data_IF_982277012121
#
_entry.id   IF_982277012121
#
_cell.length_a   1.000
_cell.length_b   1.000
_cell.length_c   1.000
_cell.angle_alpha   90.00
_cell.angle_beta   90.00
_cell.angle_gamma   90.00
#
_symmetry.space_group_name_H-M   'P 1'
#
loop_
_entity.id
_entity.type
_entity.pdbx_description
1 polymer ?
#
# COMPACT_ATOMS: atom_id res chain seq x y z
N UNK A 1 -1.57 -9.44 -6.48
CA UNK A 1 -1.56 -9.08 -5.14
C UNK A 1 -2.87 -7.84 -4.96
N UNK A 2 -3.80 -7.85 -4.27
CA UNK A 2 -4.95 -6.90 -3.70
C UNK A 2 -4.55 -6.22 -2.07
N UNK A 3 -4.00 -4.82 -2.47
CA UNK A 3 -3.67 -3.96 -1.49
C UNK A 3 -4.56 -2.77 -1.35
N UNK A 4 -5.91 -2.55 -0.80
CA UNK A 4 -7.00 -2.31 0.01
C UNK A 4 -6.10 -0.78 0.07
N UNK A 5 -6.60 0.40 -0.96
CA UNK A 5 -6.06 1.54 -1.03
C UNK A 5 -7.17 2.85 -1.96
N UNK A 6 -7.45 4.09 -0.99
CA UNK A 6 -8.32 4.83 -1.66
C UNK A 6 -7.39 5.04 -2.62
N UNK A 7 -8.53 5.41 -3.86
CA UNK A 7 -7.96 5.99 -5.15
C UNK A 7 -7.39 4.61 -6.17
N UNK A 8 -7.53 3.95 -5.60
CA UNK A 8 -6.79 2.43 -6.20
C UNK A 8 -7.23 2.56 -7.45
N UNK A 9 -6.50 2.24 -8.70
CA UNK A 9 -7.23 2.52 -10.20
C UNK A 9 -7.22 1.10 -10.44
N UNK A 10 -7.58 0.29 -9.91
CA UNK A 10 -8.17 -1.38 -10.24
C UNK A 10 -9.06 -1.35 -11.13
N UNK A 11 -10.25 -0.90 -11.03
CA UNK A 11 -11.26 -0.61 -11.59
C UNK A 11 -11.04 0.32 -13.44
N UNK A 12 -10.13 1.16 -13.07
CA UNK A 12 -9.55 1.68 -14.16
C UNK A 12 -9.00 1.03 -15.15
N UNK A 13 -7.95 0.04 -15.04
CA UNK A 13 -6.98 -1.03 -15.33
C UNK A 13 -7.50 -0.82 -16.67
N UNK A 14 -8.52 -1.63 -17.58
CA UNK A 14 -8.80 -1.87 -18.78
C UNK A 14 -8.60 -0.50 -19.86
N UNK A 15 -8.82 0.62 -19.21
CA UNK A 15 -8.72 1.95 -19.80
C UNK A 15 -7.70 2.46 -19.50
N UNK A 16 -7.01 2.03 -18.83
CA UNK A 16 -5.53 2.89 -18.63
C UNK A 16 -4.26 2.04 -19.75
N UNK A 17 -4.41 0.74 -19.57
CA UNK A 17 -3.49 0.14 -20.53
C UNK A 17 -3.66 0.52 -22.21
N UNK A 18 -4.77 0.99 -22.50
CA UNK A 18 -4.58 1.51 -23.71
C UNK A 18 -3.66 2.62 -24.32
N UNK A 19 -2.90 3.28 -23.10
CA UNK A 19 -2.36 4.74 -23.13
C UNK A 19 -1.03 4.31 -22.70
N UNK A 20 -0.68 3.24 -22.19
CA UNK A 20 0.51 2.99 -22.01
C UNK A 20 1.35 2.99 -23.03
N UNK A 21 2.74 3.98 -23.19
CA UNK A 21 3.40 3.92 -24.15
C UNK A 21 3.99 2.24 -24.10
N UNK A 22 3.94 1.60 -25.57
CA UNK A 22 4.44 0.24 -26.10
C UNK A 22 6.48 0.30 -25.54
N UNK A 23 6.80 1.42 -25.61
CA UNK A 23 8.63 1.54 -25.31
C UNK A 23 8.63 2.34 -24.47
N UNK A 24 9.45 2.01 -23.58
CA UNK A 24 10.23 3.34 -22.87
C UNK A 24 11.13 2.23 -21.78
N UNK A 25 12.23 3.48 -21.43
CA UNK A 25 13.46 2.96 -20.45
C UNK A 25 12.56 2.59 -19.06
N UNK A 26 12.61 3.30 -18.50
CA UNK A 26 11.61 2.95 -17.21
C UNK A 26 10.68 3.74 -16.76
N UNK A 27 9.84 2.94 -15.65
CA UNK A 27 8.35 3.51 -15.43
C UNK A 27 8.87 4.13 -13.77
N UNK A 28 8.21 5.25 -13.46
CA UNK A 28 8.12 5.89 -12.48
C UNK A 28 6.78 5.86 -12.49
N UNK A 29 6.37 6.13 -10.36
CA UNK A 29 5.57 5.62 -9.52
C UNK A 29 5.53 7.43 -8.64
N UNK A 30 5.49 8.33 -8.68
CA UNK A 30 5.52 9.29 -7.75
C UNK A 30 4.44 9.19 -5.93
N UNK A 31 3.33 8.37 -6.56
CA UNK A 31 1.97 7.88 -5.78
C UNK A 31 2.18 6.57 -6.03
N UNK A 32 2.12 6.01 -5.35
CA UNK A 32 2.66 4.41 -5.22
C UNK A 32 1.00 3.84 -5.55
N UNK A 33 0.36 4.51 -3.97
CA UNK A 33 -1.12 3.69 -3.23
C UNK A 33 -0.43 1.95 -3.65
N UNK A 34 -1.66 1.40 -4.11
CA UNK A 34 -2.41 0.40 -4.08
C UNK A 34 -1.38 -0.58 -5.26
N UNK A 35 -0.56 0.23 -5.80
CA UNK A 35 0.28 -0.36 -7.21
C UNK A 35 -0.17 -0.97 -7.81
N UNK A 36 -1.67 -0.92 -7.94
CA UNK A 36 -2.57 -1.54 -8.84
C UNK A 36 -2.15 -1.37 -10.42
N UNK A 37 -1.44 -0.13 -11.06
CA UNK A 37 -1.35 -0.26 -12.65
C UNK A 37 0.12 -0.91 -12.64
N UNK A 38 0.95 -1.07 -11.53
CA UNK A 38 2.48 -1.24 -11.50
C UNK A 38 2.07 -2.89 -11.77
N UNK A 39 1.47 -3.53 -11.02
CA UNK A 39 1.55 -4.68 -10.65
C UNK A 39 0.73 -5.47 -12.49
N UNK A 40 0.25 -4.78 -13.09
CA UNK A 40 -0.28 -4.66 -14.60
C UNK A 40 0.67 -4.75 -15.90
N UNK A 41 1.89 -4.13 -15.47
CA UNK A 41 3.04 -4.11 -16.17
C UNK A 41 4.04 -5.13 -16.30
N UNK A 42 5.17 -4.95 -16.68
CA UNK A 42 6.07 -5.43 -16.64
C UNK A 42 7.97 -4.90 -17.67
N UNK A 43 7.44 -3.10 -17.11
CA UNK A 43 9.18 -2.83 -16.81
C UNK A 43 10.57 -3.13 -16.16
N UNK A 44 11.35 -3.08 -17.44
CA UNK A 44 12.69 -3.24 -17.06
C UNK A 44 13.00 -3.22 -15.33
N UNK A 45 12.68 -1.69 -14.99
CA UNK A 45 12.94 -1.01 -13.97
C UNK A 45 11.86 -0.16 -13.42
N UNK A 46 11.91 -0.05 -12.36
CA UNK A 46 10.48 0.66 -11.64
C UNK A 46 11.22 1.56 -10.69
N UNK A 47 11.14 2.90 -10.46
CA UNK A 47 10.92 3.77 -9.64
C UNK A 47 9.65 3.85 -9.01
N UNK A 48 9.26 3.58 -7.52
CA UNK A 48 7.88 3.90 -6.85
C UNK A 48 8.10 4.55 -5.73
N UNK A 49 7.39 5.73 -5.49
CA UNK A 49 7.03 6.47 -4.31
C UNK A 49 5.86 6.39 -3.81
N UNK A 50 5.70 6.87 -2.36
CA UNK A 50 4.64 7.16 -2.09
C UNK A 50 5.17 8.24 -0.47
N UNK A 51 4.24 8.86 -0.09
CA UNK A 51 4.51 9.68 1.14
C UNK A 51 4.39 8.86 2.19
N UNK A 52 3.34 7.81 2.23
CA UNK A 52 2.78 6.91 3.61
C UNK A 52 4.19 5.57 3.77
N UNK A 53 4.99 6.27 4.28
CA UNK A 53 6.14 5.38 4.88
C UNK A 53 5.21 3.73 5.38
N UNK A 54 4.55 3.72 6.04
CA UNK A 54 3.66 2.01 5.73
C UNK A 54 3.70 1.31 4.93
N UNK A 55 3.57 1.99 4.10
CA UNK A 55 2.82 1.96 2.85
C UNK A 55 4.44 1.58 1.92
N UNK A 56 5.57 2.32 2.28
CA UNK A 56 6.62 1.91 1.75
C UNK A 56 7.21 0.50 2.29
N UNK A 57 7.75 0.72 3.37
CA UNK A 57 7.74 -0.43 4.45
C UNK A 57 7.46 -1.80 4.03
N UNK A 58 5.79 -1.44 3.66
CA UNK A 58 4.97 -2.72 3.46
C UNK A 58 5.30 -2.97 2.32
N UNK A 59 5.76 -2.95 1.16
CA UNK A 59 6.14 -3.28 -0.15
C UNK A 59 7.81 -3.52 -0.35
N UNK A 60 8.42 -3.19 0.68
CA UNK A 60 9.71 -3.36 1.02
C UNK A 60 9.89 -4.75 1.44
N UNK A 61 9.10 -4.59 2.70
CA UNK A 61 9.17 -6.13 3.53
C UNK A 61 8.78 -7.73 3.25
N UNK A 62 7.83 -7.28 1.92
CA UNK A 62 6.39 -8.22 1.05
C UNK A 62 8.01 -8.68 0.12
N UNK A 63 8.59 -7.68 -0.53
CA UNK A 63 8.94 -8.09 -1.72
C UNK A 63 10.95 -8.69 -0.80
N UNK A 64 11.08 -8.33 -0.35
CA UNK A 64 12.36 -8.82 0.69
C UNK A 64 12.19 -10.17 1.13
N UNK A 65 10.97 -10.58 2.17
CA UNK A 65 10.69 -11.85 2.86
C UNK A 65 9.34 -12.02 2.31
N UNK A 66 9.19 -12.66 1.29
CA UNK A 66 7.77 -13.15 1.03
C UNK A 66 6.83 -13.77 1.96
N UNK A 67 7.82 -14.78 2.13
CA UNK A 67 7.50 -16.36 3.33
C UNK A 67 7.34 -16.09 4.55
N UNK A 68 7.89 -14.68 5.22
CA UNK A 68 7.78 -14.60 6.39
C UNK A 68 6.91 -13.38 6.52
N UNK A 69 7.10 -12.29 5.71
CA UNK A 69 5.75 -11.55 5.29
C UNK A 69 4.15 -12.44 5.37
N UNK A 70 4.00 -13.26 4.68
CA UNK A 70 3.24 -14.33 4.19
C UNK A 70 2.52 -14.62 6.09
N UNK A 71 4.01 -15.85 6.66
CA UNK A 71 3.54 -16.01 8.09
C UNK A 71 3.03 -15.21 8.70
N UNK A 72 3.44 -14.17 9.22
CA UNK A 72 3.02 -12.60 9.80
C UNK A 72 1.41 -12.49 9.31
N UNK A 73 1.24 -12.40 8.01
CA UNK A 73 -0.26 -12.03 7.77
C UNK A 73 -1.22 -13.19 8.35
N UNK A 74 -0.92 -14.25 8.37
CA UNK A 74 -1.58 -15.41 8.55
C UNK A 74 -1.49 -15.66 9.57
N UNK A 75 -0.72 -15.57 10.92
CA UNK A 75 -1.01 -15.63 11.90
C UNK A 75 -1.30 -14.53 12.63
N UNK A 76 -1.85 -12.95 12.28
CA UNK A 76 -2.56 -12.07 12.89
C UNK A 76 -3.60 -12.23 12.08
N UNK A 77 -4.30 -13.23 11.43
CA UNK A 77 -5.42 -12.60 10.90
C UNK A 77 -6.52 -14.11 11.42
N UNK A 78 -5.01 -15.09 11.79
CA UNK A 78 -5.70 -16.26 13.08
C UNK A 78 -6.02 -15.46 14.26
N UNK A 79 -5.58 -14.67 14.82
CA UNK A 79 -6.05 -13.98 15.72
C UNK A 79 -7.08 -13.48 16.02
N UNK A 80 -7.39 -12.87 14.57
CA UNK A 80 -8.92 -12.00 14.37
C UNK A 80 -9.79 -13.42 14.49
N UNK A 81 -9.75 -14.67 14.11
CA UNK A 81 -10.49 -15.44 13.39
C UNK A 81 -10.46 -16.68 14.86
N UNK A 82 -9.72 -16.45 15.64
CA UNK A 82 -9.62 -17.47 17.18
C UNK A 82 -10.99 -18.27 17.39
N UNK A 83 -12.17 -16.66 17.40
CA UNK A 83 -13.73 -17.40 17.65
C UNK A 83 -14.11 -16.54 16.28
N UNK A 84 -15.31 -17.75 16.09
CA UNK A 84 -16.43 -17.51 15.19
C UNK A 84 -17.54 -16.44 15.35
N UNK A 85 -17.18 -15.25 15.91
CA UNK A 85 -18.14 -14.67 16.62
C UNK A 85 -17.78 -13.08 16.12
N UNK A 86 -18.46 -11.86 15.81
CA UNK A 86 -17.64 -10.89 15.44
C UNK A 86 -17.77 -9.64 16.46
N UNK A 87 -17.96 -10.17 17.71
CA UNK A 87 -17.48 -9.63 18.76
C UNK A 87 -16.13 -9.09 19.54
N UNK A 88 -15.94 -10.57 19.11
CA UNK A 88 -14.92 -11.47 19.79
C UNK A 88 -13.33 -10.87 18.50
N UNK A 89 -13.94 -10.81 17.11
CA UNK A 89 -13.17 -10.46 16.19
C UNK A 89 -13.19 -9.12 16.33
N UNK A 90 -13.62 -8.05 16.46
CA UNK A 90 -13.47 -7.12 16.83
C UNK A 90 -13.14 -6.55 18.11
N UNK A 91 -13.01 -7.51 18.93
CA UNK A 91 -11.76 -7.06 19.80
C UNK A 91 -10.30 -7.39 19.83
N UNK A 92 -10.21 -8.84 18.68
CA UNK A 92 -8.67 -9.26 18.26
C UNK A 92 -8.51 -7.89 17.25
N UNK A 93 -9.20 -7.15 16.54
CA UNK A 93 -8.64 -6.31 15.56
C UNK A 93 -8.24 -5.21 15.95
N UNK A 94 -9.26 -4.48 17.51
CA UNK A 94 -8.58 -3.69 18.46
C UNK A 94 -6.94 -3.84 18.84
N UNK A 95 -7.06 -5.16 19.44
CA UNK A 95 -5.52 -5.31 20.13
C UNK A 95 -4.49 -5.55 18.76
N UNK A 96 -4.94 -5.81 17.30
CA UNK A 96 -3.69 -5.54 16.49
C UNK A 96 -3.24 -4.29 15.89
N UNK A 97 -4.83 -3.55 16.12
CA UNK A 97 -4.19 -1.92 16.11
C UNK A 97 -3.26 -1.24 17.14
N UNK A 98 -3.35 -1.52 18.27
CA UNK A 98 -2.71 -1.17 20.03
C UNK A 98 -1.21 -1.80 19.34
N UNK A 99 -0.91 -3.48 18.83
CA UNK A 99 -0.06 -3.64 18.80
C UNK A 99 0.54 -3.04 17.18
N UNK A 100 0.07 -2.23 16.42
CA UNK A 100 0.62 -1.65 15.47
C UNK A 100 1.59 -0.67 16.18
N UNK A 101 0.43 0.57 16.80
CA UNK A 101 0.75 1.39 17.44
C UNK A 101 2.17 1.23 18.01
N UNK A 102 2.33 0.23 18.68
CA UNK A 102 3.78 -0.05 19.60
C UNK A 102 4.80 -0.78 18.89
N UNK A 103 4.90 -0.93 17.47
CA UNK A 103 5.67 -1.55 16.64
C UNK A 103 6.62 -0.32 15.91
N UNK A 104 7.72 -0.83 15.78
CA UNK A 104 8.82 -0.25 14.96
C UNK A 104 8.35 -1.20 13.43
N UNK A 105 9.32 -0.24 12.89
CA UNK A 105 9.18 -0.55 11.18
C UNK A 105 9.85 -1.79 11.06
N UNK A 106 9.61 -2.87 9.97
CA UNK A 106 10.02 -3.99 9.63
C UNK A 106 8.41 -5.07 9.46
N UNK A 107 9.19 -5.86 9.13
CA UNK A 107 7.86 -7.18 8.67
C UNK A 107 6.81 -7.79 9.61
N UNK A 108 7.10 -7.42 10.67
CA UNK A 108 6.10 -7.56 11.55
C UNK A 108 5.15 -6.45 11.64
N UNK A 109 5.28 -4.68 11.58
CA UNK A 109 4.68 -3.62 11.32
C UNK A 109 3.75 -4.03 10.11
N UNK A 110 4.87 -4.42 9.20
CA UNK A 110 4.54 -4.31 7.39
C UNK A 110 2.63 -5.18 7.48
N UNK A 111 3.07 -6.51 8.35
CA UNK A 111 2.09 -7.70 7.95
C UNK A 111 0.56 -7.08 9.16
N UNK A 112 0.91 -6.38 10.47
CA UNK A 112 0.00 -6.06 11.14
C UNK A 112 -0.70 -4.98 9.86
N UNK A 113 -0.23 -3.94 9.22
CA UNK A 113 -0.38 -2.96 8.35
C UNK A 113 -1.69 -3.48 7.19
N UNK A 114 -0.95 -4.39 6.67
CA UNK A 114 -1.69 -5.45 5.33
C UNK A 114 -2.93 -6.16 6.08
N UNK A 115 -2.95 -6.68 7.23
CA UNK A 115 -4.09 -6.87 7.92
C UNK A 115 -5.06 -6.35 8.10
N UNK A 116 -4.88 -4.89 9.15
CA UNK A 116 -5.95 -4.03 9.66
C UNK A 116 -5.92 -3.49 8.06
N UNK A 117 -5.57 -2.97 6.97
CA UNK A 117 -6.33 -2.42 5.82
C UNK A 117 -7.17 -3.73 5.24
N UNK A 118 -6.66 -5.05 5.55
CA UNK A 118 -7.77 -5.64 4.81
C UNK A 118 -8.99 -5.77 5.92
N UNK A 119 -9.23 -5.62 7.09
CA UNK A 119 -10.27 -5.31 7.82
C UNK A 119 -10.67 -3.90 8.33
N UNK A 120 -10.44 -3.10 7.82
CA UNK A 120 -10.55 -1.68 8.15
C UNK A 120 -11.80 -1.75 7.24
N UNK A 121 -12.48 -0.21 8.06
CA UNK A 121 -14.03 0.17 7.50
C UNK A 121 -13.18 0.51 5.81
N UNK A 122 -13.80 0.22 5.23
CA UNK A 122 -13.42 0.51 3.14
C UNK A 122 -11.87 0.25 3.45
N UNK A 123 -11.52 -0.31 3.64
CA UNK A 123 -10.11 0.05 3.87
C UNK A 123 -9.16 1.39 3.95
N UNK A 124 -10.05 2.43 5.16
CA UNK A 124 -9.78 3.68 5.40
C UNK A 124 -8.62 3.21 6.57
N UNK A 125 -7.35 3.59 5.93
CA UNK A 125 -6.46 3.69 6.94
C UNK A 125 -6.40 5.35 7.37
N UNK A 126 -5.96 5.65 9.08
CA UNK A 126 -6.20 7.42 9.86
C UNK A 126 -5.08 7.17 10.52
N UNK A 127 -3.94 8.31 10.34
CA UNK A 127 -2.98 8.26 11.50
C UNK A 127 -3.77 9.87 11.97
N UNK A 128 -3.46 9.90 13.59
CA UNK A 128 -3.38 10.80 14.43
C UNK A 128 -2.17 11.85 14.03
N UNK A 129 -2.44 12.94 14.87
CA UNK A 129 -1.29 13.84 15.26
C UNK A 129 0.01 13.15 15.76
N UNK A 130 -0.23 12.05 16.47
CA UNK A 130 1.14 11.50 16.93
C UNK A 130 2.05 10.65 16.52
N UNK A 131 0.88 10.59 15.39
CA UNK A 131 1.34 9.17 14.14
C UNK A 131 1.10 7.93 14.68
N UNK A 132 0.16 7.56 16.10
CA UNK A 132 -0.83 6.52 15.71
C UNK A 132 -1.75 6.60 14.99
N UNK A 133 -2.35 5.24 15.22
CA UNK A 133 -3.73 4.81 14.24
C UNK A 133 -5.14 4.69 14.57
N UNK A 134 -6.21 4.91 13.95
CA UNK A 134 -7.10 4.99 14.73
C UNK A 134 -8.22 4.09 13.18
N UNK A 135 -8.94 3.37 13.46
CA UNK A 135 -9.72 2.46 12.26
C UNK A 135 -11.03 2.00 12.89
N UNK A 136 -12.43 2.43 12.10
CA UNK A 136 -13.22 1.29 12.32
C UNK A 136 -13.29 -0.07 11.42
N UNK A 137 -13.73 -0.68 12.16
CA UNK A 137 -13.36 -2.51 11.69
C UNK A 137 -14.75 -2.60 10.85
N UNK A 138 -14.63 -2.93 9.67
CA UNK A 138 -15.98 -3.37 8.96
C UNK A 138 -14.87 -5.14 8.01
N UNK A 139 -16.09 -5.81 8.21
CA UNK A 139 -15.78 -7.06 8.24
C UNK A 139 -17.03 -7.82 9.09
N UNK A 140 -18.05 -8.85 7.67
CA UNK A 140 -19.22 -8.97 8.49
C UNK A 140 -19.30 -10.83 8.01
N UNK A 141 -18.07 -10.76 7.43
CA UNK A 141 -17.87 -12.81 7.43
C UNK A 141 -17.31 -13.29 8.79
N UNK A 142 -18.37 -14.42 9.51
CA UNK A 142 -18.12 -15.33 10.75
C UNK A 142 -16.89 -16.23 10.08
N UNK A 143 -16.62 -16.77 8.59
CA UNK A 143 -15.67 -17.41 8.06
C UNK A 143 -14.20 -16.62 8.15
N UNK A 144 -13.19 -17.26 8.08
CA UNK A 144 -11.72 -16.91 7.50
C UNK A 144 -11.32 -17.29 6.09
N UNK A 145 -11.22 -16.27 5.16
CA UNK A 145 -10.76 -16.85 3.98
C UNK A 145 -9.60 -16.12 3.45
N UNK A 146 -7.98 -17.05 3.37
CA UNK A 146 -6.97 -16.09 3.07
C UNK A 146 -6.98 -14.76 2.07
N UNK A 147 -6.53 -14.00 2.83
CA UNK A 147 -6.15 -12.73 2.63
C UNK A 147 -4.82 -12.31 1.89
N UNK A 148 -3.91 -13.52 1.76
CA UNK A 148 -2.42 -12.84 1.08
C UNK A 148 -2.28 -14.82 0.72
N UNK A 149 -1.70 -14.45 -0.52
CA UNK A 149 -1.42 -15.33 -1.58
C UNK A 149 0.06 -15.39 -1.62
N UNK A 150 1.43 -16.67 -1.27
CA UNK A 150 2.41 -16.01 -2.06
C UNK A 150 2.61 -16.26 -3.04
N UNK A 151 2.13 -16.58 -4.05
CA UNK A 151 2.19 -16.66 -5.66
C UNK A 151 2.21 -15.52 -6.30
N UNK A 152 1.11 -14.41 -5.35
CA UNK A 152 0.58 -13.58 -6.36
C UNK A 152 2.26 -12.42 -5.98
N UNK A 153 2.97 -12.70 -4.53
CA UNK A 153 4.31 -11.77 -3.96
C UNK A 153 5.29 -12.19 -5.49
N UNK A 154 5.28 -13.42 -5.44
CA UNK A 154 6.36 -14.27 -6.49
C UNK A 154 6.76 -13.76 -8.18
N UNK A 155 4.82 -13.36 -8.57
CA UNK A 155 4.81 -12.93 -9.84
C UNK A 155 5.07 -11.52 -10.07
N UNK A 156 4.84 -10.59 -8.63
CA UNK A 156 5.63 -9.27 -8.88
C UNK A 156 6.78 -9.55 -8.90
N UNK A 157 7.59 -10.27 -8.04
CA UNK A 157 9.05 -10.20 -8.38
C UNK A 157 9.84 -10.55 -9.79
N UNK A 158 9.38 -11.59 -10.49
CA UNK A 158 9.95 -12.29 -11.95
C UNK A 158 8.94 -11.06 -12.68
N UNK A 159 7.78 -10.65 -12.66
CA UNK A 159 7.77 -9.62 -13.85
C UNK A 159 8.72 -8.37 -13.56
N UNK A 160 9.57 -7.81 -12.56
CA UNK A 160 10.27 -6.71 -12.49
C UNK A 160 11.60 -7.05 -12.07
N UNK A 161 12.46 -6.77 -12.69
CA UNK A 161 13.86 -6.79 -12.40
C UNK A 161 14.33 -6.27 -11.26
N UNK A 162 14.28 -5.02 -11.53
CA UNK A 162 14.77 -4.03 -10.63
C UNK A 162 13.60 -2.78 -10.23
N UNK A 163 13.46 -3.21 -8.60
CA UNK A 163 12.60 -2.48 -8.22
C UNK A 163 12.86 -1.38 -7.38
N UNK A 164 13.09 0.32 -7.24
CA UNK A 164 13.38 0.63 -6.50
C UNK A 164 11.98 2.20 -5.93
N UNK A 165 12.46 1.26 -4.15
CA UNK A 165 11.45 1.45 -3.02
C UNK A 165 11.58 3.32 -2.37
N UNK A 166 10.94 4.23 -3.19
CA UNK A 166 11.38 5.45 -2.26
C UNK A 166 10.16 6.04 -1.27
N UNK A 167 10.62 6.68 0.12
CA UNK A 167 9.75 7.55 0.55
C UNK A 167 9.67 9.09 1.17
N UNK A 168 9.09 9.84 0.39
CA UNK A 168 9.45 11.57 0.44
C UNK A 168 8.62 11.96 -0.71
N UNK A 169 8.56 13.16 -0.98
CA UNK A 169 7.93 13.81 -1.58
C UNK A 169 8.34 13.49 -3.15
N UNK A 170 6.83 13.83 -3.63
CA UNK A 170 6.75 13.25 -5.21
C UNK A 170 7.87 13.95 -6.07
N UNK A 171 8.31 15.44 -6.24
CA UNK A 171 8.75 16.13 -6.39
C UNK A 171 10.17 15.27 -7.07
N UNK A 172 10.93 14.97 -6.00
CA UNK A 172 12.24 13.83 -5.76
C UNK A 172 11.97 13.00 -7.14
N UNK A 173 10.95 12.63 -7.11
CA UNK A 173 11.00 11.04 -8.33
C UNK A 173 10.53 11.64 -9.19
N UNK A 174 9.92 12.81 -9.89
CA UNK A 174 9.73 13.43 -10.72
C UNK A 174 11.21 13.85 -11.35
N UNK A 175 12.04 14.84 -10.67
CA UNK A 175 13.00 15.50 -11.31
C UNK A 175 14.49 14.12 -11.60
N UNK A 176 14.24 12.89 -11.12
CA UNK A 176 15.12 11.38 -11.51
C UNK A 176 14.47 10.94 -13.27
N UNK A 177 13.42 11.27 -13.50
CA UNK A 177 12.93 11.04 -14.67
C UNK A 177 13.80 11.68 -15.94
N UNK A 178 14.09 10.96 -17.38
CA UNK A 178 14.90 11.36 -18.13
C UNK A 178 14.07 11.20 -19.30
N UNK A 179 14.74 11.53 -20.50
CA UNK A 179 13.97 11.34 -21.67
C UNK A 179 13.51 9.92 -22.21
N UNK A 180 12.34 9.40 -22.88
CA UNK A 180 11.52 8.42 -22.99
C UNK A 180 11.62 7.74 -21.93
N UNK A 181 11.18 7.91 -20.59
CA UNK A 181 11.13 7.16 -19.37
C UNK A 181 9.02 7.34 -19.79
N UNK A 182 8.56 6.73 -18.55
CA UNK A 182 6.98 6.60 -18.83
C UNK A 182 6.81 7.14 -17.20
N UNK A 183 6.04 8.15 -17.14
CA UNK A 183 5.98 8.64 -15.08
C UNK A 183 4.17 8.46 -15.55
N UNK A 184 3.33 7.56 -14.37
CA UNK A 184 2.25 8.01 -14.17
C UNK A 184 1.90 8.54 -12.69
N UNK A 185 1.43 9.81 -13.11
CA UNK A 185 0.85 10.41 -11.76
C UNK A 185 0.21 10.75 -11.50
N UNK A 186 -0.59 9.81 -10.32
CA UNK A 186 -1.99 9.65 -9.81
C UNK A 186 -2.15 10.79 -7.95
N UNK A 187 -1.99 11.39 -7.81
CA UNK A 187 -1.71 12.48 -6.52
C UNK A 187 -3.56 12.33 -6.30
N UNK A 188 -3.07 12.54 -4.79
CA UNK A 188 -4.33 12.84 -4.04
C UNK A 188 -5.64 14.22 -5.23
N UNK A 189 -6.85 13.45 -4.86
CA UNK A 189 -7.87 14.34 -6.23
C UNK A 189 -8.29 15.60 -5.56
N UNK A 190 -7.73 16.76 -6.08
CA UNK A 190 -8.31 18.50 -5.46
C UNK A 190 -10.00 17.82 -4.81
N UNK A 191 -10.53 18.49 -3.35
CA UNK A 191 -11.64 18.42 -2.93
C UNK A 191 -11.74 20.30 -2.85
N UNK A 192 -13.14 21.04 -2.76
CA UNK A 192 -12.79 21.97 -2.63
C UNK A 192 -13.70 21.89 -1.38
N UNK A 193 -13.25 22.45 -0.09
CA UNK A 193 -13.26 22.30 1.43
C UNK A 193 -12.71 21.25 2.20
N UNK A 194 -11.88 20.66 1.70
CA UNK A 194 -10.95 19.63 2.30
C UNK A 194 -9.73 20.57 2.19
N UNK A 195 -9.15 21.14 3.29
CA UNK A 195 -8.05 21.71 3.96
C UNK A 195 -7.00 20.54 3.54
N UNK A 196 -6.07 20.74 2.66
CA UNK A 196 -4.90 19.98 2.64
C UNK A 196 -3.75 20.38 3.57
N UNK A 197 -3.84 19.19 4.78
CA UNK A 197 -2.70 19.44 5.36
C UNK A 197 -1.19 18.84 5.03
N UNK A 198 -1.22 18.91 3.93
CA UNK A 198 -0.10 19.57 3.28
C UNK A 198 0.74 20.13 4.01
N UNK A 199 1.48 19.74 4.56
CA UNK A 199 2.73 20.81 5.53
C UNK A 199 3.67 21.28 4.38
N UNK A 200 2.98 22.55 3.78
CA UNK A 200 3.67 23.25 2.86
C UNK A 200 4.50 23.52 4.12
N UNK A 201 5.62 23.06 4.50
CA UNK A 201 7.26 23.86 4.84
C UNK A 201 6.78 24.52 3.61
N UNK A 202 6.97 26.02 4.43
CA UNK A 202 7.27 27.24 3.90
C UNK A 202 8.47 27.55 3.55
N UNK A 203 8.55 26.97 1.90
CA UNK A 203 9.40 27.68 0.86
C UNK A 203 8.68 26.25 -1.12
N UNK A 204 7.60 27.54 -1.16
CA UNK A 204 6.67 27.15 -2.35
C UNK A 204 7.80 26.39 -3.54
N UNK A 205 6.87 25.19 -3.57
CA UNK A 205 7.11 24.65 -4.93
C UNK A 205 5.94 23.42 -5.20
N UNK A 206 4.92 23.52 -6.36
CA UNK A 206 3.57 22.81 -6.34
C UNK A 206 3.92 21.33 -6.58
#
# INVERSE_FOLDING_TARGET
>A
MKIPWIGSKKKMLPQLLNYIPTNYNNYYKPFLGSGALFQSLTPSTVTLNDNDINLIQLWKDMLAKPELFCDYVRKFEDKIYVNKDQKTQKKSFKHLVEKFNKSNLGAYKSALFYVLLKYAFRGIFRYRSDGTIYLGYSFSSRFKNPIIVLSEIQRIKTNVKNIKLLNGDFESVINQTQSNDFIFVDPPYWREGTKDNGKLHENGTI
#
